data_IF_909410202197
#
_entry.id   IF_909410202197
#
_cell.length_a   1.000
_cell.length_b   1.000
_cell.length_c   1.000
_cell.angle_alpha   90.00
_cell.angle_beta   90.00
_cell.angle_gamma   90.00
#
_symmetry.space_group_name_H-M   'P 1'
#
loop_
_entity.id
_entity.type
_entity.pdbx_description
1 polymer ?
#
# COMPACT_ATOMS: atom_id res chain seq x y z
N UNK A 1 -4.00 28.86 -13.24
CA UNK A 1 -3.57 27.22 -12.80
C UNK A 1 -2.81 27.27 -11.64
N UNK A 2 -3.37 26.93 -10.56
CA UNK A 2 -2.42 26.30 -9.44
C UNK A 2 -1.49 25.41 -9.82
N UNK A 3 -0.51 25.33 -9.33
CA UNK A 3 1.05 24.42 -9.98
C UNK A 3 0.55 23.23 -8.66
N UNK A 4 0.94 22.07 -9.77
CA UNK A 4 0.16 20.66 -9.36
C UNK A 4 1.70 20.73 -7.94
N UNK A 5 1.15 19.83 -7.20
CA UNK A 5 2.35 19.47 -5.87
C UNK A 5 2.80 18.21 -5.83
N UNK A 6 3.99 17.85 -6.03
CA UNK A 6 4.79 17.22 -5.78
C UNK A 6 4.04 15.28 -5.16
N UNK A 7 3.17 15.53 -4.46
CA UNK A 7 2.25 14.39 -3.85
C UNK A 7 1.15 13.61 -5.01
N UNK A 8 0.47 14.79 -5.82
CA UNK A 8 -0.26 14.62 -6.81
C UNK A 8 0.32 14.15 -8.02
N UNK A 9 1.78 14.79 -8.59
CA UNK A 9 2.63 13.86 -9.40
C UNK A 9 2.83 12.53 -9.13
N UNK A 10 2.83 12.51 -7.71
CA UNK A 10 3.23 10.73 -7.30
C UNK A 10 2.01 9.91 -7.64
N UNK A 11 0.70 10.64 -7.12
CA UNK A 11 -0.50 9.61 -7.46
C UNK A 11 -0.67 9.57 -8.65
N UNK A 12 -0.47 10.42 -9.30
CA UNK A 12 -0.73 10.42 -10.97
C UNK A 12 0.20 9.34 -11.78
N UNK A 13 1.38 9.24 -11.33
CA UNK A 13 2.35 8.46 -11.84
C UNK A 13 2.18 7.35 -11.41
N UNK A 14 1.74 6.73 -10.10
CA UNK A 14 1.35 5.22 -10.05
C UNK A 14 0.24 4.98 -10.87
N UNK A 15 -0.64 5.70 -10.95
CA UNK A 15 -2.03 5.59 -11.75
C UNK A 15 -1.62 5.10 -12.77
N UNK A 16 -0.81 5.42 -13.65
CA UNK A 16 -0.27 4.94 -15.28
C UNK A 16 0.40 3.54 -15.30
N UNK A 17 0.74 3.35 -14.09
CA UNK A 17 1.15 1.83 -14.05
C UNK A 17 -0.34 0.56 -14.04
N UNK A 18 -0.94 1.08 -14.01
CA UNK A 18 -2.44 0.29 -13.22
C UNK A 18 -2.84 -0.13 -14.79
N UNK A 19 -3.21 -1.43 -14.69
CA UNK A 19 -4.19 -1.75 -16.07
C UNK A 19 -5.60 -1.95 -15.09
N UNK A 20 -6.33 -2.06 -16.46
CA UNK A 20 -8.09 -2.41 -16.61
C UNK A 20 -8.17 -3.78 -15.76
N UNK A 21 -9.36 -3.69 -14.49
CA UNK A 21 -9.05 -5.44 -13.97
C UNK A 21 -8.14 -5.69 -13.09
N UNK A 22 -7.16 -4.72 -12.66
CA UNK A 22 -6.54 -4.92 -11.79
C UNK A 22 -6.89 -4.53 -10.43
N UNK A 23 -6.37 -5.10 -9.23
CA UNK A 23 -7.00 -5.32 -7.89
C UNK A 23 -5.97 -4.08 -6.78
N UNK A 24 -6.55 -3.32 -6.46
CA UNK A 24 -5.70 -2.44 -5.81
C UNK A 24 -6.02 -2.63 -4.40
N UNK A 25 -5.14 -3.18 -3.75
CA UNK A 25 -4.66 -3.14 -2.34
C UNK A 25 -4.53 -1.45 -1.54
N UNK A 26 -5.55 -0.55 -1.33
CA UNK A 26 -4.94 0.69 -1.00
C UNK A 26 -5.15 0.73 0.97
N UNK A 27 -3.86 1.40 1.65
CA UNK A 27 -3.97 1.90 3.12
C UNK A 27 -4.42 3.14 3.36
N UNK A 28 -3.68 4.41 3.57
CA UNK A 28 -4.42 5.43 3.70
C UNK A 28 -3.14 6.78 3.64
N UNK A 29 -3.76 7.92 3.49
CA UNK A 29 -2.60 8.65 2.81
C UNK A 29 -2.72 8.77 1.57
N UNK A 30 -1.01 8.89 0.88
CA UNK A 30 -0.67 9.06 -0.40
C UNK A 30 -0.97 7.64 -1.35
N UNK A 31 -1.12 6.88 -0.48
CA UNK A 31 -1.11 5.46 -1.32
C UNK A 31 -2.57 5.20 -1.69
N UNK A 32 -3.65 5.48 -0.63
CA UNK A 32 -4.79 5.69 -0.81
C UNK A 32 -5.33 6.76 -2.30
N UNK A 33 -4.43 8.10 -2.05
CA UNK A 33 -5.12 9.10 -3.19
C UNK A 33 -4.61 8.39 -4.73
N UNK A 34 -3.33 7.41 -4.60
CA UNK A 34 -2.72 6.95 -5.47
C UNK A 34 -4.08 5.70 -6.44
N UNK A 35 -4.23 5.04 -5.47
CA UNK A 35 -5.40 4.27 -5.77
C UNK A 35 -6.95 4.91 -6.51
N UNK A 36 -7.35 5.71 -5.93
CA UNK A 36 -8.43 6.61 -6.50
C UNK A 36 -8.51 7.38 -7.53
N UNK A 37 -6.64 7.89 -7.62
CA UNK A 37 -6.79 8.38 -9.13
C UNK A 37 -6.23 7.40 -10.10
N UNK A 38 -5.62 6.27 -9.98
CA UNK A 38 -5.64 5.02 -10.41
C UNK A 38 -7.25 4.51 -11.14
N UNK A 39 -8.24 4.40 -10.44
CA UNK A 39 -9.29 3.38 -10.90
C UNK A 39 -10.13 5.02 -11.15
N UNK A 40 -10.13 5.98 -10.69
CA UNK A 40 -11.05 7.02 -11.61
C UNK A 40 -10.94 7.41 -12.74
N UNK A 41 -9.34 7.93 -13.21
CA UNK A 41 -8.22 8.31 -14.33
C UNK A 41 -7.86 7.14 -15.25
N UNK A 42 -7.27 6.22 -15.28
CA UNK A 42 -6.71 5.21 -15.63
C UNK A 42 -6.95 3.71 -15.91
N UNK A 43 -7.79 3.58 -15.05
CA UNK A 43 -8.32 2.09 -14.49
C UNK A 43 -9.90 2.04 -14.48
N UNK A 44 -10.91 2.69 -15.26
CA UNK A 44 -12.43 2.94 -14.04
C UNK A 44 -12.99 1.48 -13.56
N UNK A 45 -12.22 0.12 -14.35
CA UNK A 45 -12.57 -1.13 -14.38
C UNK A 45 -11.95 -1.87 -13.28
N UNK A 46 -10.36 -1.16 -12.57
CA UNK A 46 -10.18 -1.34 -11.17
C UNK A 46 -10.68 -1.64 -10.20
N UNK A 47 -10.55 -2.36 -9.25
CA UNK A 47 -11.24 -2.52 -8.16
C UNK A 47 -10.24 -2.42 -6.96
N UNK A 48 -10.83 -1.36 -6.00
CA UNK A 48 -9.86 -1.13 -4.95
C UNK A 48 -10.50 -1.72 -3.74
N UNK A 49 -10.04 -1.99 -2.62
CA UNK A 49 -10.16 -2.83 -1.46
C UNK A 49 -9.17 -2.29 -0.13
N UNK A 50 -9.72 -2.63 0.51
CA UNK A 50 -9.24 -2.25 1.74
C UNK A 50 -9.15 -4.12 3.00
N UNK A 51 -7.95 -3.44 4.10
CA UNK A 51 -7.86 -5.01 4.34
C UNK A 51 -9.15 -4.96 5.88
N UNK A 52 -9.67 -4.03 5.90
CA UNK A 52 -10.87 -4.22 6.92
C UNK A 52 -12.43 -4.58 5.97
N UNK A 53 -12.40 -5.01 4.86
CA UNK A 53 -13.08 -6.18 3.94
C UNK A 53 -13.66 -5.14 3.25
N UNK A 54 -13.77 -4.11 2.95
CA UNK A 54 -14.44 -2.94 1.93
C UNK A 54 -13.86 -3.33 1.00
N UNK A 55 -14.34 -3.89 -0.19
CA UNK A 55 -14.38 -3.93 -1.61
C UNK A 55 -15.09 -2.90 -2.83
N UNK A 56 -14.28 -2.72 -3.38
CA UNK A 56 -14.84 -1.45 -4.61
C UNK A 56 -15.83 -0.76 -3.69
N UNK A 57 -15.47 0.58 -2.83
CA UNK A 57 -16.45 1.47 -2.44
C UNK A 57 -16.35 2.39 -3.04
N UNK A 58 -17.50 3.50 -2.96
CA UNK A 58 -17.69 4.13 -3.80
C UNK A 58 -16.68 5.50 -4.04
N UNK A 59 -15.92 5.68 -2.67
CA UNK A 59 -14.47 6.86 -2.23
C UNK A 59 -15.16 8.48 -3.29
N UNK A 60 -16.01 8.62 -3.00
CA UNK A 60 -15.96 9.72 -3.37
C UNK A 60 -15.90 10.79 -2.47
N UNK A 61 -15.61 10.62 -1.39
CA UNK A 61 -14.33 11.78 -0.40
C UNK A 61 -13.32 10.20 0.11
N UNK A 62 -12.27 11.33 -0.04
CA UNK A 62 -11.26 10.32 0.80
C UNK A 62 -11.12 9.65 2.06
N UNK A 63 -11.01 8.72 2.70
CA UNK A 63 -11.16 8.12 4.11
C UNK A 63 -9.62 8.64 4.62
N UNK A 64 -10.00 8.81 5.66
CA UNK A 64 -8.81 9.22 6.56
C UNK A 64 -7.95 8.33 7.15
N UNK A 65 -8.88 6.93 7.35
CA UNK A 65 -8.22 5.83 7.98
C UNK A 65 -9.15 4.52 7.26
N UNK A 66 -8.27 3.36 6.83
CA UNK A 66 -8.99 2.09 6.67
C UNK A 66 -10.35 1.69 7.41
N UNK A 67 -10.67 2.18 8.98
CA UNK A 67 -11.94 1.87 9.33
C UNK A 67 -12.89 2.96 9.39
N UNK A 68 -12.45 3.79 8.71
CA UNK A 68 -13.48 5.41 7.85
C UNK A 68 -14.61 4.32 7.43
N UNK A 69 -16.12 4.70 8.11
CA UNK A 69 -17.33 4.05 7.17
C UNK A 69 -17.28 4.56 5.76
N UNK A 70 -16.25 5.96 4.95
CA UNK A 70 -16.68 5.61 3.76
C UNK A 70 -15.60 4.39 3.11
N UNK A 71 -14.79 3.90 3.81
CA UNK A 71 -14.57 2.43 3.45
C UNK A 71 -15.21 1.62 2.83
N UNK A 72 -16.71 1.57 3.55
CA UNK A 72 -17.63 0.47 3.91
C UNK A 72 -18.93 0.86 3.08
N UNK A 73 -18.87 2.53 2.62
CA UNK A 73 -20.22 2.83 2.09
C UNK A 73 -20.13 2.33 0.45
N UNK A 74 -21.13 2.39 0.06
CA UNK A 74 -21.40 1.85 -1.23
C UNK A 74 -20.35 0.81 -1.88
N UNK A 75 -19.90 -0.02 -1.08
CA UNK A 75 -19.36 -1.30 -1.53
C UNK A 75 -19.99 -2.26 -1.96
N UNK A 76 -19.21 -2.78 -3.46
CA UNK A 76 -19.71 -3.92 -4.12
C UNK A 76 -20.35 -5.12 -3.19
N UNK A 77 -18.90 -5.18 -1.93
CA UNK A 77 -18.86 -6.26 -0.73
C UNK A 77 -18.39 -5.72 0.37
N UNK A 78 -19.26 -5.51 1.28
CA UNK A 78 -18.74 -5.36 2.50
C UNK A 78 -18.02 -6.73 3.39
N UNK A 79 -17.29 -7.07 3.76
CA UNK A 79 -17.25 -8.67 4.57
C UNK A 79 -16.07 -8.48 5.52
N UNK A 80 -14.41 -8.71 5.53
CA UNK A 80 -13.59 -8.74 6.67
C UNK A 80 -12.48 -8.90 6.39
N UNK A 81 -11.47 -8.97 7.29
CA UNK A 81 -9.97 -9.57 7.23
C UNK A 81 -9.99 -10.34 6.23
N UNK A 82 -10.42 -11.87 6.27
CA UNK A 82 -10.39 -12.90 6.14
C UNK A 82 -10.11 -13.12 4.62
N UNK A 83 -11.78 -12.48 4.08
CA UNK A 83 -11.81 -12.40 2.39
C UNK A 83 -10.83 -11.36 1.95
N UNK A 84 -10.47 -9.90 2.34
CA UNK A 84 -9.31 -9.41 2.23
C UNK A 84 -8.54 -9.89 1.38
N UNK A 85 -7.82 -10.31 2.77
CA UNK A 85 -6.49 -11.42 2.32
C UNK A 85 -6.65 -12.45 2.09
N UNK A 86 -7.44 -13.23 1.58
CA UNK A 86 -8.06 -14.21 0.89
C UNK A 86 -7.99 -14.02 -0.56
N UNK A 87 -8.41 -12.64 -0.88
CA UNK A 87 -8.19 -11.71 -2.64
C UNK A 87 -6.94 -11.64 -3.24
N UNK A 88 -5.68 -11.38 -1.91
CA UNK A 88 -4.67 -10.72 -2.13
C UNK A 88 -4.14 -12.34 -2.42
N UNK A 89 -3.99 -13.08 -1.37
CA UNK A 89 -3.39 -14.66 -1.71
C UNK A 89 -3.53 -15.43 -3.07
N UNK A 90 -4.92 -14.60 -4.03
CA UNK A 90 -5.55 -15.53 -4.83
C UNK A 90 -4.70 -15.48 -5.98
N UNK A 91 -4.10 -16.63 -6.17
CA UNK A 91 -3.03 -16.72 -7.74
C UNK A 91 -3.69 -16.13 -9.03
N UNK A 92 -4.56 -16.24 -9.39
CA UNK A 92 -5.45 -15.75 -10.53
C UNK A 92 -5.71 -14.32 -10.84
N UNK A 93 -6.00 -13.75 -9.75
CA UNK A 93 -6.15 -12.24 -8.87
C UNK A 93 -4.73 -11.26 -9.21
N UNK A 94 -4.85 -10.26 -10.34
CA UNK A 94 -3.58 -9.46 -10.06
C UNK A 94 -3.89 -8.23 -9.63
N UNK A 95 -3.26 -8.84 -7.84
CA UNK A 95 -3.60 -7.80 -7.17
C UNK A 95 -2.39 -6.85 -6.65
N UNK A 96 -2.32 -5.65 -6.81
CA UNK A 96 -0.96 -4.95 -6.75
C UNK A 96 -1.26 -4.11 -5.29
N UNK A 97 -0.13 -3.84 -4.61
CA UNK A 97 -0.24 -3.34 -3.20
C UNK A 97 0.60 -2.19 -2.98
N UNK A 98 -0.43 -1.25 -2.66
CA UNK A 98 0.05 0.08 -2.37
C UNK A 98 0.99 0.31 -0.97
N UNK A 99 2.03 0.61 -0.59
CA UNK A 99 2.50 0.37 0.67
C UNK A 99 3.00 2.25 0.56
N UNK A 100 3.49 2.14 2.40
CA UNK A 100 4.52 2.97 2.63
C UNK A 100 5.38 2.11 3.81
N UNK A 101 6.56 2.95 4.13
CA UNK A 101 7.15 2.65 5.50
C UNK A 101 8.15 3.82 5.85
N UNK A 102 8.41 3.44 6.79
CA UNK A 102 9.60 4.51 7.75
C UNK A 102 11.52 4.37 6.94
N UNK A 103 11.40 3.76 6.72
CA UNK A 103 12.13 2.86 6.02
C UNK A 103 12.16 1.90 4.94
N UNK A 104 13.55 1.72 3.56
CA UNK A 104 13.13 1.11 2.65
C UNK A 104 14.98 0.86 2.45
N UNK A 105 15.49 -0.06 2.07
CA UNK A 105 16.71 -1.11 1.72
C UNK A 105 16.75 -1.08 0.33
N UNK A 106 18.08 -1.37 0.11
CA UNK A 106 18.40 -1.95 -1.52
C UNK A 106 17.76 -2.82 -2.03
N UNK A 107 17.04 -3.40 -1.41
CA UNK A 107 16.56 -4.92 -2.18
C UNK A 107 14.70 -4.69 -1.50
N UNK A 108 14.21 -3.38 -1.68
CA UNK A 108 13.17 -2.96 -1.58
C UNK A 108 12.34 -3.33 0.06
N UNK A 109 13.33 -4.07 1.45
CA UNK A 109 12.82 -4.43 2.78
C UNK A 109 12.01 -2.95 3.13
N UNK A 110 11.61 -3.51 3.49
CA UNK A 110 10.45 -2.32 3.77
C UNK A 110 10.77 -2.40 6.05
N UNK A 111 10.65 -1.03 6.57
CA UNK A 111 10.57 -1.19 8.17
C UNK A 111 9.39 0.22 8.31
N UNK A 112 8.46 -0.46 9.36
CA UNK A 112 7.38 0.33 9.68
C UNK A 112 6.83 -0.10 11.10
N UNK A 113 7.69 -0.74 11.64
CA UNK A 113 7.68 -1.08 12.96
C UNK A 113 8.65 -0.90 14.33
N UNK A 114 10.07 -0.56 14.04
CA UNK A 114 11.05 0.34 14.94
C UNK A 114 11.77 1.09 14.06
N UNK A 115 12.81 1.89 14.66
CA UNK A 115 14.10 2.62 14.64
C UNK A 115 15.01 1.59 15.81
N UNK A 116 16.19 1.05 15.37
CA UNK A 116 17.30 0.81 16.68
C UNK A 116 16.49 -0.97 16.90
N UNK A 117 17.22 -1.39 18.01
CA UNK A 117 16.59 -2.65 18.38
C UNK A 117 15.25 -2.91 18.61
N UNK A 118 14.79 -4.25 18.39
CA UNK A 118 12.99 -3.91 17.97
C UNK A 118 13.03 -4.28 19.70
N UNK A 119 13.56 -4.75 20.98
CA UNK A 119 13.08 -5.19 21.96
C UNK A 119 13.44 -4.07 23.13
N UNK A 120 13.98 -3.13 22.37
CA UNK A 120 14.28 -1.72 23.36
C UNK A 120 14.35 -0.37 21.79
N UNK A 121 13.31 -0.39 21.36
CA UNK A 121 13.38 0.55 20.03
C UNK A 121 13.81 1.93 20.60
N UNK A 122 14.42 2.48 19.65
CA UNK A 122 14.63 4.34 19.84
C UNK A 122 13.08 5.00 19.49
N UNK A 123 12.61 4.23 18.07
CA UNK A 123 11.19 4.71 17.98
C UNK A 123 10.56 3.67 17.22
N UNK A 124 9.25 3.73 17.67
CA UNK A 124 8.31 2.77 17.95
C UNK A 124 7.48 3.20 16.39
N UNK A 125 7.15 2.55 15.50
CA UNK A 125 5.78 2.40 14.49
C UNK A 125 4.40 1.83 15.03
N UNK A 126 4.09 2.53 13.90
CA UNK A 126 2.35 1.69 14.11
C UNK A 126 2.99 0.22 13.78
N UNK A 127 3.45 -0.44 13.46
CA UNK A 127 3.44 -1.77 12.93
C UNK A 127 3.58 -2.02 11.66
N UNK A 128 3.11 -3.28 10.98
CA UNK A 128 3.19 -4.18 9.63
C UNK A 128 1.90 -3.73 9.14
N UNK A 129 0.18 -3.82 10.10
CA UNK A 129 -0.74 -3.98 9.34
C UNK A 129 -0.68 -5.31 8.71
N UNK A 130 -1.76 -5.12 7.64
CA UNK A 130 -1.07 -6.08 6.48
C UNK A 130 -0.35 -6.04 5.76
N UNK A 131 0.67 -5.29 5.52
CA UNK A 131 2.00 -5.05 4.98
C UNK A 131 2.75 -6.19 4.42
N UNK A 132 3.21 -7.15 5.45
CA UNK A 132 3.92 -7.79 5.73
C UNK A 132 3.61 -8.95 4.50
N UNK A 133 1.61 -9.10 4.60
CA UNK A 133 1.32 -10.85 4.32
C UNK A 133 0.85 -9.72 2.19
N UNK A 134 0.67 -8.86 2.44
CA UNK A 134 0.67 -8.43 1.07
C UNK A 134 1.63 -8.10 0.21
N UNK A 135 2.89 -7.75 1.25
CA UNK A 135 4.36 -7.77 0.33
C UNK A 135 4.86 -8.75 -0.25
N UNK A 136 4.44 -9.77 0.63
CA UNK A 136 4.80 -11.41 0.37
C UNK A 136 4.00 -12.36 -0.78
N UNK A 137 2.64 -11.95 -1.21
CA UNK A 137 1.98 -12.55 -1.71
C UNK A 137 1.39 -11.90 -2.99
N UNK A 138 1.32 -10.16 -2.84
CA UNK A 138 0.86 -9.63 -4.15
C UNK A 138 1.29 -9.70 -5.32
N UNK A 139 0.93 -9.46 -6.44
CA UNK A 139 1.66 -9.93 -7.74
C UNK A 139 2.60 -8.60 -8.31
N UNK A 140 2.29 -7.10 -7.59
CA UNK A 140 3.25 -6.12 -7.52
C UNK A 140 3.00 -5.57 -6.35
N UNK A 141 3.52 -4.55 -5.95
CA UNK A 141 4.08 -3.95 -4.88
C UNK A 141 4.40 -1.82 -5.65
N UNK A 142 3.50 -1.37 -5.24
CA UNK A 142 4.16 0.36 -5.33
C UNK A 142 4.21 0.80 -3.91
N UNK A 143 5.84 1.38 -3.94
CA UNK A 143 6.20 1.85 -3.15
C UNK A 143 5.91 3.60 -2.96
N UNK A 144 5.66 4.10 -2.14
CA UNK A 144 5.36 5.35 -1.47
C UNK A 144 6.60 5.82 -0.63
N UNK A 145 7.37 6.63 -0.75
CA UNK A 145 8.66 6.89 0.38
C UNK A 145 9.34 8.38 -0.08
N UNK A 146 8.75 8.92 1.02
CA UNK A 146 9.89 10.92 0.95
C UNK A 146 10.83 9.97 1.12
N UNK A 147 12.20 10.74 0.06
CA UNK A 147 13.29 10.68 -0.14
C UNK A 147 14.30 11.34 0.76
N UNK A 148 15.29 10.34 1.40
CA UNK A 148 15.57 10.87 2.87
C UNK A 148 16.98 10.06 2.39
N UNK A 149 17.84 10.59 3.70
CA UNK A 149 18.94 9.68 3.74
C UNK A 149 18.96 8.45 4.86
N UNK A 150 18.04 8.70 6.13
CA UNK A 150 17.73 8.22 6.92
C UNK A 150 16.29 7.17 6.81
N UNK A 151 15.63 7.17 5.18
CA UNK A 151 14.96 6.78 4.55
C UNK A 151 15.00 5.31 3.85
N UNK A 152 16.36 6.00 3.51
CA UNK A 152 16.74 5.23 1.93
C UNK A 152 18.17 4.77 2.29
N UNK A 153 18.02 3.51 3.20
CA UNK A 153 19.13 2.81 3.65
C UNK A 153 19.97 2.12 3.47
N UNK A 154 20.96 1.49 3.79
CA UNK A 154 21.77 0.44 2.97
C UNK A 154 20.77 -0.91 3.32
N UNK A 155 20.48 -0.91 4.96
CA UNK A 155 19.84 -2.10 5.56
C UNK A 155 18.84 -1.20 6.65
N UNK A 156 17.71 -2.03 6.48
CA UNK A 156 16.78 -1.33 7.40
C UNK A 156 16.67 -1.97 9.12
N UNK A 157 16.47 -1.68 9.90
CA UNK A 157 16.65 -2.01 11.31
C UNK A 157 15.21 -2.73 12.04
N UNK A 158 14.82 -3.09 11.00
CA UNK A 158 13.83 -3.90 11.16
C UNK A 158 12.81 -4.47 9.61
N UNK A 159 12.91 -5.69 8.97
CA UNK A 159 12.30 -6.26 8.00
C UNK A 159 10.58 -6.21 8.71
N UNK A 160 9.97 -5.51 7.86
CA UNK A 160 8.28 -5.43 8.70
C UNK A 160 7.36 -6.03 7.48
N UNK A 161 7.94 -5.56 6.41
CA UNK A 161 7.59 -6.00 4.87
C UNK A 161 8.79 -6.62 4.05
N UNK A 162 8.57 -7.89 3.42
CA UNK A 162 9.91 -8.21 2.78
C UNK A 162 9.77 -7.38 1.44
N UNK A 163 11.03 -7.05 1.09
CA UNK A 163 11.35 -6.97 -0.08
C UNK A 163 12.19 -8.48 -1.25
N UNK A 164 13.28 -8.05 -1.56
CA UNK A 164 13.93 -9.00 -2.15
C UNK A 164 14.58 -9.57 -1.16
N UNK A 165 14.54 -9.53 0.18
CA UNK A 165 15.07 -9.79 1.40
C UNK A 165 16.69 -9.99 0.86
N UNK A 166 18.13 -10.53 0.87
CA UNK A 166 19.12 -9.94 0.65
C UNK A 166 19.69 -10.27 -1.19
N UNK A 167 18.55 -9.98 -1.93
CA UNK A 167 18.57 -10.25 -3.15
C UNK A 167 18.37 -11.45 -3.61
N UNK A 168 18.88 -11.15 -5.59
CA UNK A 168 18.91 -12.19 -6.47
C UNK A 168 17.65 -12.99 -6.35
N UNK A 169 17.39 -14.01 -6.10
CA UNK A 169 15.99 -14.88 -6.20
C UNK A 169 15.87 -15.26 -4.95
N UNK A 170 15.90 -14.71 -3.53
CA UNK A 170 15.58 -14.72 -2.67
C UNK A 170 14.40 -14.10 -2.66
#
# INVERSE_FOLDING_TARGET
MDPYSEREMMAISAGRLIESGDILFAGTGLSLLAAVVSKRIYAPKAVVFFETGGIDPCLDELPMAVADARVMYGTALNSGLIDAFSIVGHRRLHTIAFLGAAQIDRFGNLNSTCLGNYRRPKIRFPGSGGACDVASVAAAVIIFMELGKERFVEKVDYVTSPGWLGGGDS
#
